data_IF_888941162144
#
_entry.id   IF_888941162144
#
_cell.length_a   1.000
_cell.length_b   1.000
_cell.length_c   1.000
_cell.angle_alpha   90.00
_cell.angle_beta   90.00
_cell.angle_gamma   90.00
#
_symmetry.space_group_name_H-M   'P 1'
#
loop_
_entity.id
_entity.type
_entity.pdbx_description
1 polymer ?
#
# COMPACT_ATOMS: atom_id res chain seq x y z
N UNK A 1 9.47 22.22 -24.26
CA UNK A 1 9.30 20.90 -22.91
C UNK A 1 8.26 19.91 -23.42
N UNK A 2 8.49 18.80 -24.31
CA UNK A 2 7.80 17.93 -24.07
C UNK A 2 8.93 16.78 -24.54
N UNK A 3 9.86 16.28 -23.29
CA UNK A 3 10.51 15.06 -23.24
C UNK A 3 10.50 14.67 -21.80
N UNK A 4 10.18 13.59 -21.86
CA UNK A 4 9.87 12.67 -20.67
C UNK A 4 9.50 13.29 -19.33
N UNK A 5 7.72 13.42 -19.61
CA UNK A 5 7.38 13.71 -17.76
C UNK A 5 7.16 12.03 -17.22
N UNK A 6 8.54 11.61 -16.56
CA UNK A 6 7.94 10.22 -16.24
C UNK A 6 7.03 9.77 -14.83
N UNK A 7 6.34 11.34 -14.47
CA UNK A 7 5.66 11.47 -13.17
C UNK A 7 3.98 11.53 -13.85
N UNK A 8 2.95 10.52 -13.24
CA UNK A 8 1.63 11.14 -13.82
C UNK A 8 1.59 12.79 -14.01
N UNK A 9 0.04 12.50 -15.17
CA UNK A 9 -0.69 13.45 -15.70
C UNK A 9 -1.19 14.48 -14.30
N UNK A 10 -2.15 14.05 -13.29
CA UNK A 10 -2.45 14.41 -12.05
C UNK A 10 -1.79 14.83 -11.35
N UNK A 11 -0.43 14.51 -11.03
CA UNK A 11 0.61 14.93 -10.14
C UNK A 11 1.43 16.02 -10.57
N UNK A 12 1.83 16.03 -12.14
CA UNK A 12 2.02 17.23 -12.72
C UNK A 12 1.29 18.54 -12.47
N UNK A 13 -0.14 18.30 -12.56
CA UNK A 13 -1.04 19.36 -12.78
C UNK A 13 -1.03 20.20 -10.91
N UNK A 14 -1.37 19.09 -9.75
CA UNK A 14 -1.33 19.06 -9.07
C UNK A 14 -0.18 19.57 -8.38
N UNK A 15 1.25 19.75 -8.84
CA UNK A 15 2.58 20.70 -8.41
C UNK A 15 2.23 21.79 -8.97
N UNK A 16 2.00 22.30 -10.24
CA UNK A 16 1.66 23.50 -11.09
C UNK A 16 0.80 24.25 -9.53
N UNK A 17 0.19 24.02 -8.80
CA UNK A 17 -0.57 24.65 -8.18
C UNK A 17 -0.59 24.47 -6.92
N UNK A 18 0.81 23.84 -5.85
CA UNK A 18 1.59 23.54 -5.08
C UNK A 18 2.59 23.99 -4.91
N UNK A 19 3.20 24.75 -5.49
CA UNK A 19 4.54 24.70 -6.09
C UNK A 19 5.17 26.36 -5.12
N UNK A 20 4.07 26.81 -4.87
CA UNK A 20 4.11 28.03 -4.03
C UNK A 20 4.40 27.95 -2.55
N UNK A 21 3.55 26.46 -2.34
CA UNK A 21 3.14 26.22 -0.54
C UNK A 21 3.84 25.13 -0.28
N UNK A 22 5.26 24.07 -1.12
CA UNK A 22 5.17 23.06 -1.12
C UNK A 22 5.79 22.49 0.15
N UNK A 23 6.52 23.32 0.86
CA UNK A 23 6.67 22.71 2.25
C UNK A 23 5.33 22.53 3.20
N UNK A 24 4.45 23.47 3.31
CA UNK A 24 3.38 23.43 4.21
C UNK A 24 2.16 22.00 3.73
N UNK A 25 3.00 21.99 1.89
CA UNK A 25 1.77 20.82 1.89
C UNK A 25 2.36 19.71 2.42
N UNK A 26 3.46 19.24 2.17
CA UNK A 26 4.50 18.14 2.32
C UNK A 26 4.50 17.57 4.08
N UNK A 27 4.38 18.64 4.60
CA UNK A 27 3.84 18.76 6.34
C UNK A 27 2.52 18.23 6.78
N UNK A 28 1.89 18.67 5.93
CA UNK A 28 0.56 18.24 6.29
C UNK A 28 0.33 16.87 5.48
N UNK A 29 0.67 16.46 4.40
CA UNK A 29 0.78 15.47 3.86
C UNK A 29 1.50 14.09 4.65
N UNK A 30 1.91 14.55 5.45
CA UNK A 30 2.85 13.33 6.37
C UNK A 30 2.21 13.30 7.56
N UNK A 31 1.45 14.82 7.96
CA UNK A 31 0.59 14.53 9.36
C UNK A 31 -0.85 14.04 8.98
N UNK A 32 -1.41 13.99 7.96
CA UNK A 32 -2.67 13.53 7.37
C UNK A 32 -2.37 11.64 6.84
N UNK A 33 -0.87 11.34 6.59
CA UNK A 33 -0.61 9.92 6.66
C UNK A 33 -0.54 8.81 7.77
N UNK A 34 0.11 10.23 8.69
CA UNK A 34 -0.20 9.46 10.44
C UNK A 34 -1.41 9.32 11.37
N UNK A 35 -2.21 10.88 10.92
CA UNK A 35 -3.82 10.59 11.13
C UNK A 35 -4.59 9.30 10.93
N UNK A 36 -4.10 9.28 9.73
CA UNK A 36 -4.95 7.93 8.58
C UNK A 36 -4.80 6.97 9.21
N UNK A 37 -3.54 6.61 9.43
CA UNK A 37 -2.28 5.07 9.90
C UNK A 37 -3.37 4.97 11.70
N UNK A 38 -3.56 5.77 12.43
CA UNK A 38 -3.43 5.78 13.97
C UNK A 38 -4.87 5.76 14.14
N UNK A 39 -5.98 6.03 12.92
CA UNK A 39 -7.39 5.75 12.62
C UNK A 39 -7.53 4.49 12.34
N UNK A 40 -6.45 3.85 11.28
CA UNK A 40 -6.92 2.49 11.06
C UNK A 40 -6.68 1.65 11.92
N UNK A 41 -5.66 1.87 12.69
CA UNK A 41 -5.28 0.91 13.86
C UNK A 41 -6.01 1.11 14.76
N UNK A 42 -6.92 2.04 15.00
CA UNK A 42 -7.41 2.34 15.99
C UNK A 42 -9.25 1.26 16.40
N UNK A 43 -9.54 1.05 14.78
CA UNK A 43 -10.78 0.50 14.79
C UNK A 43 -10.16 -0.70 14.54
N UNK A 44 -8.87 -1.14 13.76
CA UNK A 44 -8.61 -2.20 13.85
C UNK A 44 -8.46 -3.11 14.88
N UNK A 45 -7.96 -2.78 15.84
CA UNK A 45 -7.66 -2.85 17.64
C UNK A 45 -9.00 -3.06 18.03
N UNK A 46 -10.12 -2.47 17.73
CA UNK A 46 -11.40 -2.59 18.24
C UNK A 46 -11.98 -3.89 17.47
N UNK A 47 -11.72 -4.40 16.39
CA UNK A 47 -12.22 -5.36 15.49
C UNK A 47 -11.63 -6.79 16.06
N UNK A 48 -10.32 -6.39 16.73
CA UNK A 48 -9.51 -7.99 17.06
C UNK A 48 -10.17 -7.49 18.54
N UNK A 49 -10.23 -6.94 19.39
CA UNK A 49 -10.76 -7.17 21.14
C UNK A 49 -11.91 -7.48 20.83
N UNK A 50 -12.63 -7.15 19.88
CA UNK A 50 -13.97 -8.20 20.24
C UNK A 50 -13.81 -9.66 19.46
N UNK A 51 -12.89 -9.81 18.61
CA UNK A 51 -12.76 -10.84 18.51
C UNK A 51 -11.84 -12.19 19.30
N UNK A 52 -10.96 -11.40 19.99
CA UNK A 52 -10.36 -12.25 20.83
C UNK A 52 -11.19 -12.33 22.41
N UNK A 53 -12.12 -11.57 22.92
CA UNK A 53 -12.84 -11.42 23.45
C UNK A 53 -13.56 -12.54 23.78
N UNK A 54 -14.58 -12.96 22.41
CA UNK A 54 -15.67 -13.94 21.86
C UNK A 54 -14.41 -15.48 21.93
N UNK A 55 -13.48 -15.20 21.53
CA UNK A 55 -12.76 -17.02 21.31
C UNK A 55 -12.41 -16.84 23.00
N UNK A 56 -12.46 -16.19 24.33
CA UNK A 56 -12.06 -16.21 25.07
C UNK A 56 -13.39 -16.94 25.58
N UNK A 57 -14.45 -16.21 25.77
CA UNK A 57 -15.83 -17.10 26.10
C UNK A 57 -16.07 -18.19 25.68
N UNK A 58 -15.73 -18.52 24.54
CA UNK A 58 -16.04 -20.29 24.02
C UNK A 58 -14.47 -20.79 24.18
N UNK A 59 -13.50 -20.37 25.37
CA UNK A 59 -12.71 -21.08 25.80
C UNK A 59 -11.69 -22.14 24.56
N UNK A 60 -11.71 -21.38 23.21
CA UNK A 60 -11.13 -21.98 22.02
C UNK A 60 -9.37 -21.26 22.00
N UNK A 61 -8.57 -20.78 23.21
CA UNK A 61 -7.45 -20.63 23.41
C UNK A 61 -6.78 -21.72 23.55
N UNK A 62 -5.60 -22.20 23.05
CA UNK A 62 -4.77 -22.92 23.79
C UNK A 62 -3.77 -22.44 24.65
N UNK A 63 -3.47 -22.66 26.16
CA UNK A 63 -2.69 -22.17 27.46
C UNK A 63 -1.86 -21.72 26.56
N UNK A 64 -0.74 -22.42 26.01
CA UNK A 64 0.61 -21.74 25.37
C UNK A 64 -0.13 -20.42 24.92
N UNK A 65 -0.85 -19.78 24.67
CA UNK A 65 -1.32 -18.65 23.56
C UNK A 65 -1.77 -17.71 24.16
N UNK A 66 -1.76 -17.64 25.61
CA UNK A 66 -2.09 -16.64 26.53
C UNK A 66 -1.55 -15.74 26.64
N UNK A 67 0.23 -15.46 26.56
CA UNK A 67 1.22 -14.59 26.54
C UNK A 67 0.86 -13.70 25.34
N UNK A 68 0.65 -14.60 24.09
CA UNK A 68 0.43 -13.71 23.05
C UNK A 68 -0.81 -12.76 22.85
N UNK A 69 -1.76 -12.64 23.45
CA UNK A 69 -2.87 -11.83 23.72
C UNK A 69 -2.75 -10.63 24.21
N UNK A 70 -3.19 -9.95 23.53
CA UNK A 70 -2.91 -8.23 23.93
C UNK A 70 -3.99 -7.26 24.82
N UNK A 71 -2.66 -6.77 25.50
CA UNK A 71 -3.97 -6.71 26.68
C UNK A 71 -4.72 -4.82 26.37
N UNK A 72 -5.80 -4.90 26.80
CA UNK A 72 -6.08 -3.55 26.59
C UNK A 72 -5.36 -2.17 26.72
N UNK A 73 -4.49 -2.23 27.48
CA UNK A 73 -3.86 -1.16 27.59
C UNK A 73 -2.98 -1.02 26.25
N UNK A 74 -2.64 -1.87 26.06
CA UNK A 74 -1.11 -2.25 24.70
C UNK A 74 -2.27 -1.82 23.53
N UNK A 75 -3.02 -2.54 23.28
CA UNK A 75 -4.27 -1.81 22.57
C UNK A 75 -4.71 -0.28 21.79
N UNK A 76 -4.78 0.30 23.40
CA UNK A 76 -4.93 1.70 23.34
C UNK A 76 -3.81 2.89 22.89
N UNK A 77 -2.23 2.03 23.27
CA UNK A 77 -1.18 3.13 22.77
C UNK A 77 -0.69 2.66 21.74
N UNK A 78 -0.93 1.61 21.04
CA UNK A 78 -0.54 1.32 20.00
C UNK A 78 -0.72 1.93 18.45
N UNK A 79 -1.97 2.89 18.16
CA UNK A 79 -2.21 3.62 17.09
C UNK A 79 -1.34 4.79 17.47
N UNK A 80 -1.13 5.22 18.62
CA UNK A 80 -0.17 6.40 18.78
C UNK A 80 1.19 6.76 18.64
N UNK A 81 1.63 4.85 18.98
CA UNK A 81 2.87 4.47 18.42
C UNK A 81 3.48 4.43 17.14
N UNK A 82 2.16 3.68 16.24
CA UNK A 82 2.12 3.79 14.86
C UNK A 82 2.76 5.45 13.96
N UNK A 83 1.56 6.15 14.73
CA UNK A 83 1.83 7.38 13.75
C UNK A 83 3.04 8.23 14.68
N UNK A 84 3.69 8.12 15.86
CA UNK A 84 4.72 8.62 16.50
C UNK A 84 6.11 7.98 15.79
N UNK A 85 5.87 6.95 15.19
CA UNK A 85 6.82 5.95 14.57
C UNK A 85 6.97 6.47 13.05
N UNK A 86 5.54 6.81 12.58
CA UNK A 86 5.58 7.54 11.03
C UNK A 86 6.47 8.44 10.94
N UNK A 87 6.18 9.92 12.26
CA UNK A 87 6.55 10.98 11.71
C UNK A 87 8.02 11.20 12.50
N UNK A 88 8.55 10.49 13.51
CA UNK A 88 9.62 10.59 14.31
C UNK A 88 10.56 9.55 13.13
N UNK A 89 10.13 8.90 12.12
CA UNK A 89 10.99 8.03 11.28
C UNK A 89 11.79 9.29 10.07
N UNK A 90 13.03 9.33 10.56
CA UNK A 90 14.77 9.58 9.68
C UNK A 90 13.85 9.43 8.40
N UNK A 91 13.60 8.33 7.88
CA UNK A 91 13.12 8.39 6.15
C UNK A 91 12.18 9.53 5.82
N UNK A 92 11.14 9.21 6.55
CA UNK A 92 9.76 10.28 6.44
C UNK A 92 10.44 11.49 6.56
N UNK A 93 11.12 11.89 7.95
CA UNK A 93 11.47 13.81 7.74
C UNK A 93 12.17 13.88 6.61
N UNK A 94 13.26 12.68 6.34
CA UNK A 94 14.36 13.09 4.81
C UNK A 94 13.19 13.44 3.17
N UNK A 95 12.00 12.15 3.76
CA UNK A 95 11.47 12.40 2.13
C UNK A 95 10.46 13.84 2.59
N UNK A 96 10.38 14.51 3.50
CA UNK A 96 9.46 15.72 3.55
C UNK A 96 10.45 16.43 3.13
N UNK A 97 11.44 16.89 3.94
CA UNK A 97 12.55 18.13 3.37
C UNK A 97 12.79 18.01 1.84
N UNK A 98 12.87 17.24 1.20
CA UNK A 98 13.54 16.73 -0.25
C UNK A 98 12.36 16.85 -1.18
N UNK A 99 10.56 17.37 -0.32
CA UNK A 99 9.78 17.78 -1.47
C UNK A 99 9.18 16.41 -2.31
N UNK A 100 8.96 15.16 -1.78
CA UNK A 100 9.52 14.24 -2.67
C UNK A 100 7.65 13.90 -2.58
N UNK A 101 7.19 12.89 -4.04
CA UNK A 101 5.94 13.11 -4.56
C UNK A 101 5.76 11.06 -3.21
N UNK A 102 6.51 10.56 -3.38
CA UNK A 102 6.63 10.01 -1.89
C UNK A 102 5.47 10.12 -0.67
N UNK A 103 5.34 10.96 -0.39
CA UNK A 103 4.61 11.69 0.65
C UNK A 103 3.46 11.63 0.35
N UNK A 104 2.73 11.89 -0.75
CA UNK A 104 1.60 11.96 -1.32
C UNK A 104 1.40 10.22 -1.74
N UNK A 105 2.16 9.27 -2.40
CA UNK A 105 2.04 8.26 -2.45
C UNK A 105 1.40 7.16 -0.93
N UNK A 106 2.65 7.39 -0.03
CA UNK A 106 2.42 6.98 1.07
C UNK A 106 0.72 7.30 1.77
N UNK A 107 0.27 8.90 2.10
CA UNK A 107 -1.04 9.62 2.33
C UNK A 107 -2.31 8.72 1.41
N UNK A 108 -1.97 8.05 0.31
CA UNK A 108 -3.02 7.43 -0.68
C UNK A 108 -3.36 5.85 -0.32
N UNK A 109 -2.06 5.83 0.10
CA UNK A 109 -2.13 4.35 1.11
C UNK A 109 -2.45 3.95 1.84
N UNK A 110 -2.38 5.29 2.85
CA UNK A 110 -2.53 5.18 4.17
C UNK A 110 -4.04 5.71 4.73
N UNK A 111 -4.72 6.05 3.09
CA UNK A 111 -6.04 6.63 3.54
C UNK A 111 -6.76 5.24 2.74
N UNK A 112 -6.03 4.78 1.87
CA UNK A 112 -6.68 3.06 1.19
C UNK A 112 -6.81 2.49 2.92
N UNK A 113 -6.02 2.13 3.35
CA UNK A 113 -5.87 1.16 4.69
C UNK A 113 -7.03 1.49 5.68
N UNK A 114 -6.99 2.84 5.78
CA UNK A 114 -8.34 3.66 6.38
C UNK A 114 -9.34 3.15 5.96
N UNK A 115 -9.54 3.29 4.44
CA UNK A 115 -11.01 2.68 3.96
C UNK A 115 -11.35 1.21 4.17
N UNK A 116 -10.12 0.70 3.96
CA UNK A 116 -10.42 -0.95 3.98
C UNK A 116 -10.77 -1.51 4.85
N UNK A 117 -9.90 -0.68 6.60
CA UNK A 117 -10.03 -1.11 7.27
C UNK A 117 -11.72 -0.42 8.45
N UNK A 118 -12.09 0.75 7.76
CA UNK A 118 -13.79 1.00 7.99
C UNK A 118 -14.28 0.54 7.18
N UNK A 119 -13.97 -0.39 6.52
CA UNK A 119 -15.11 -1.57 5.54
C UNK A 119 -15.80 -0.72 4.57
N UNK A 120 -15.19 0.29 3.83
CA UNK A 120 -15.51 1.15 2.80
C UNK A 120 -15.49 0.81 1.42
N UNK A 121 -15.85 -0.56 0.94
CA UNK A 121 -15.28 -0.81 -0.30
C UNK A 121 -15.28 0.10 -1.12
N UNK A 122 -16.03 0.61 -1.90
CA UNK A 122 -16.22 2.09 -2.69
C UNK A 122 -15.03 2.99 -2.27
N UNK A 123 -14.93 3.77 -1.26
CA UNK A 123 -13.65 4.40 -1.07
C UNK A 123 -12.39 3.57 -0.83
N UNK A 124 -12.22 2.26 -0.51
CA UNK A 124 -11.28 1.70 -0.90
C UNK A 124 -10.45 1.23 -2.12
N UNK A 125 -11.61 0.95 -2.89
CA UNK A 125 -11.89 1.02 -4.22
C UNK A 125 -10.88 2.33 -5.24
N UNK A 126 -11.48 3.31 -4.57
CA UNK A 126 -11.21 4.70 -5.28
C UNK A 126 -9.44 4.68 -4.82
N UNK A 127 -9.60 4.82 -3.65
CA UNK A 127 -7.70 5.38 -2.84
C UNK A 127 -6.51 4.05 -3.62
N UNK A 128 -7.57 2.76 -4.05
CA UNK A 128 -6.73 1.44 -4.18
C UNK A 128 -5.99 2.00 -5.70
N UNK A 129 -6.90 2.22 -6.90
CA UNK A 129 -7.36 3.02 -7.62
C UNK A 129 -5.99 3.87 -8.18
N UNK A 130 -6.45 4.78 -7.48
CA UNK A 130 -5.67 6.08 -7.18
C UNK A 130 -3.86 5.75 -7.20
N UNK A 131 -3.32 4.63 -5.35
CA UNK A 131 -2.64 4.22 -5.85
C UNK A 131 -1.66 3.67 -6.72
N UNK A 132 -2.74 2.30 -7.49
CA UNK A 132 -2.28 1.90 -8.62
C UNK A 132 -1.92 2.61 -10.12
N UNK A 133 -2.37 4.10 -9.67
CA UNK A 133 -2.57 4.90 -10.95
C UNK A 133 -1.10 5.63 -10.55
N UNK A 134 -0.76 6.10 -9.40
CA UNK A 134 0.34 6.96 -9.10
C UNK A 134 1.64 6.04 -9.11
N UNK A 135 1.61 4.73 -9.21
CA UNK A 135 2.56 3.49 -8.79
C UNK A 135 2.05 2.01 -9.04
N UNK A 136 2.44 1.31 -10.48
CA UNK A 136 2.07 0.35 -10.39
C UNK A 136 1.51 -1.14 -9.60
N UNK A 137 2.85 -1.09 -8.13
CA UNK A 137 3.04 -2.45 -7.61
C UNK A 137 1.47 -2.13 -6.46
N UNK A 138 1.37 -1.43 -5.89
CA UNK A 138 0.07 -1.05 -5.36
C UNK A 138 -1.27 -1.86 -5.31
N UNK A 139 -1.57 -2.57 -7.15
CA UNK A 139 -2.40 -3.10 -7.12
C UNK A 139 -2.44 -4.75 -6.39
N UNK A 140 -1.20 -5.12 -6.49
CA UNK A 140 -1.34 -6.20 -5.76
C UNK A 140 -1.81 -6.24 -4.10
N UNK A 141 -1.95 -5.13 -3.49
CA UNK A 141 -2.87 -4.69 -2.36
C UNK A 141 -4.39 -4.52 -2.50
N UNK A 142 -4.85 -5.25 -3.59
CA UNK A 142 -6.18 -5.26 -3.88
C UNK A 142 -6.31 -6.81 -3.38
N UNK A 143 -5.41 -8.12 -2.86
CA UNK A 143 -5.97 -9.61 -2.55
C UNK A 143 -5.81 -9.56 -1.24
N UNK A 144 -5.57 -8.57 -0.47
CA UNK A 144 -5.11 -8.31 0.95
C UNK A 144 -6.49 -7.11 1.68
N UNK A 145 -7.20 -6.58 0.66
CA UNK A 145 -8.54 -5.75 0.97
C UNK A 145 -9.36 -6.31 0.56
N UNK A 146 -9.60 -7.32 -0.59
CA UNK A 146 -10.56 -8.23 -0.90
C UNK A 146 -11.24 -9.51 0.35
N UNK A 147 -9.99 -9.39 0.77
CA UNK A 147 -9.86 -10.33 1.93
C UNK A 147 -10.17 -10.22 2.82
N UNK A 148 -9.64 -8.69 4.04
CA UNK A 148 -10.80 -7.88 4.61
C UNK A 148 -12.11 -7.61 4.74
N UNK A 149 -12.31 -7.19 3.24
CA UNK A 149 -13.91 -6.80 3.10
C UNK A 149 -14.54 -8.46 3.60
N UNK A 150 -14.31 -9.16 2.37
CA UNK A 150 -15.16 -10.72 2.42
C UNK A 150 -15.36 -10.70 4.01
N UNK A 151 -13.80 -10.71 5.25
CA UNK A 151 -14.40 -11.07 6.40
C UNK A 151 -15.73 -10.53 7.20
N UNK A 152 -14.94 -9.67 6.38
CA UNK A 152 -16.03 -8.16 7.89
C UNK A 152 -17.70 -8.37 7.25
N UNK A 153 -18.00 -8.32 5.82
CA UNK A 153 -19.12 -9.17 5.38
C UNK A 153 -19.48 -10.77 5.88
N UNK A 154 -18.89 -11.07 6.95
CA UNK A 154 -18.71 -12.58 6.92
C UNK A 154 -19.11 -13.80 6.37
N UNK A 155 -18.71 -13.26 4.53
CA UNK A 155 -18.45 -13.82 3.62
C UNK A 155 -17.36 -14.79 3.81
N UNK A 156 -18.15 -16.63 3.53
CA UNK A 156 -16.85 -17.51 3.79
C UNK A 156 -15.92 -17.47 2.56
N UNK A 157 -14.52 -17.28 2.99
CA UNK A 157 -13.52 -17.69 1.78
C UNK A 157 -13.56 -18.82 0.95
N UNK A 158 -14.46 -19.12 0.21
CA UNK A 158 -14.69 -20.51 -0.23
C UNK A 158 -14.98 -20.24 -1.75
N UNK A 159 -14.01 -20.62 -2.72
CA UNK A 159 -14.03 -20.89 -4.50
C UNK A 159 -14.98 -21.21 -5.27
N UNK A 160 -15.80 -21.95 -4.08
CA UNK A 160 -17.10 -22.44 -4.64
C UNK A 160 -18.53 -21.80 -4.65
N UNK A 161 -18.02 -20.87 -3.40
CA UNK A 161 -18.80 -19.96 -3.02
C UNK A 161 -19.57 -18.94 -4.23
N UNK A 162 -20.94 -18.37 -4.51
CA UNK A 162 -21.53 -17.61 -5.02
C UNK A 162 -21.18 -16.50 -4.87
N UNK A 163 -21.59 -16.13 -3.28
CA UNK A 163 -21.62 -15.15 -3.01
C UNK A 163 -19.90 -14.10 -2.48
N UNK A 164 -18.76 -14.90 -2.65
CA UNK A 164 -17.19 -14.81 -3.26
C UNK A 164 -17.50 -13.89 -4.58
N UNK A 165 -17.57 -14.83 -5.27
CA UNK A 165 -17.31 -14.55 -6.48
C UNK A 165 -18.10 -13.36 -6.83
N UNK A 166 -19.08 -12.98 -6.11
CA UNK A 166 -20.49 -11.66 -6.76
C UNK A 166 -19.56 -10.52 -5.80
N UNK A 167 -19.31 -10.49 -4.68
CA UNK A 167 -18.62 -9.39 -3.82
C UNK A 167 -17.29 -9.26 -4.88
N UNK A 168 -16.55 -10.11 -4.96
CA UNK A 168 -15.01 -10.09 -5.76
C UNK A 168 -14.97 -9.16 -6.95
N UNK A 169 -16.42 -9.42 -8.03
CA UNK A 169 -16.68 -8.96 -9.08
C UNK A 169 -17.02 -7.31 -8.75
N UNK A 170 -18.26 -7.93 -7.77
CA UNK A 170 -18.53 -5.91 -7.57
C UNK A 170 -17.11 -5.02 -7.25
N UNK A 171 -16.27 -5.36 -6.29
CA UNK A 171 -15.10 -5.01 -5.54
C UNK A 171 -14.47 -4.74 -6.97
N UNK A 172 -13.74 -5.45 -7.82
CA UNK A 172 -13.19 -5.52 -8.85
C UNK A 172 -13.95 -4.48 -10.12
N UNK A 173 -15.00 -4.23 -10.31
CA UNK A 173 -15.37 -3.44 -10.60
C UNK A 173 -15.63 -2.06 -10.52
N UNK A 174 -15.50 -1.73 -9.09
CA UNK A 174 -15.27 -0.14 -8.57
C UNK A 174 -13.95 -0.28 -8.37
N UNK A 175 -13.35 -0.93 -8.58
CA UNK A 175 -11.57 -0.31 -8.52
C UNK A 175 -11.32 -0.17 -9.93
N UNK A 176 -11.67 -0.84 -10.69
CA UNK A 176 -11.78 -1.12 -12.65
C UNK A 176 -12.41 0.45 -13.18
N UNK A 177 -13.68 0.62 -12.26
CA UNK A 177 -14.30 1.81 -13.04
C UNK A 177 -13.30 2.77 -12.32
N UNK A 178 -13.12 2.68 -11.07
CA UNK A 178 -12.55 4.28 -10.85
C UNK A 178 -11.11 4.69 -11.10
N UNK A 179 -10.24 3.57 -11.39
CA UNK A 179 -9.09 3.69 -12.50
C UNK A 179 -9.41 3.71 -14.05
N UNK A 180 -10.40 3.26 -13.94
CA UNK A 180 -10.37 4.21 -15.89
C UNK A 180 -10.82 5.81 -15.68
N UNK A 181 -11.98 5.76 -14.94
CA UNK A 181 -12.06 7.23 -14.33
C UNK A 181 -10.88 8.28 -14.03
N UNK A 182 -9.58 7.96 -13.44
CA UNK A 182 -8.53 8.80 -13.12
C UNK A 182 -7.78 8.68 -14.53
N UNK A 183 -7.76 7.41 -14.74
CA UNK A 183 -6.95 7.47 -16.28
C UNK A 183 -7.15 8.44 -17.69
N UNK A 184 -9.12 8.41 -17.63
CA UNK A 184 -9.72 9.29 -18.62
C UNK A 184 -9.31 11.05 -18.27
N UNK A 185 -9.76 11.09 -16.60
CA UNK A 185 -9.45 12.59 -16.48
C UNK A 185 -7.48 12.88 -16.91
N UNK A 186 -6.92 12.13 -16.43
CA UNK A 186 -5.56 12.50 -17.22
C UNK A 186 -5.22 12.60 -18.40
N UNK A 187 -6.19 11.95 -19.46
CA UNK A 187 -6.44 12.30 -21.01
C UNK A 187 -6.71 13.37 -21.24
N UNK A 188 -7.69 13.70 -20.53
CA UNK A 188 -8.42 14.93 -20.93
C UNK A 188 -8.17 16.44 -20.27
N UNK A 189 -6.85 16.12 -19.08
CA UNK A 189 -5.56 16.87 -18.40
C UNK A 189 -4.34 17.17 -19.18
N UNK A 190 -4.22 15.99 -20.61
CA UNK A 190 -2.79 16.36 -21.03
C UNK A 190 -3.08 16.23 -23.02
N UNK A 191 -4.43 15.85 -22.88
CA UNK A 191 -4.54 15.92 -24.64
C UNK A 191 -4.33 14.82 -25.19
N UNK A 192 -3.57 13.59 -24.63
CA UNK A 192 -2.47 12.69 -24.84
C UNK A 192 -2.61 11.44 -24.33
N UNK A 193 -1.99 10.49 -25.36
CA UNK A 193 -2.04 9.09 -24.45
C UNK A 193 -0.37 8.74 -23.94
N UNK A 194 0.36 9.91 -24.36
CA UNK A 194 2.05 9.58 -24.48
C UNK A 194 2.59 9.28 -23.00
N UNK A 195 1.63 9.74 -22.33
CA UNK A 195 1.85 9.72 -20.84
C UNK A 195 2.06 7.94 -19.95
N UNK A 196 0.90 7.12 -20.75
CA UNK A 196 1.47 5.62 -20.48
C UNK A 196 1.98 4.78 -20.70
N UNK A 197 3.35 5.16 -21.86
CA UNK A 197 4.17 4.69 -22.16
C UNK A 197 5.56 4.98 -21.14
N UNK A 198 5.39 6.98 -21.57
CA UNK A 198 6.48 7.58 -20.86
C UNK A 198 6.40 7.02 -18.85
N UNK A 199 5.37 6.87 -18.42
CA UNK A 199 4.89 6.66 -16.98
C UNK A 199 5.46 5.11 -16.54
N UNK A 200 4.45 4.07 -17.48
CA UNK A 200 4.19 2.75 -17.16
C UNK A 200 5.14 2.20 -17.68
N UNK A 201 5.14 2.11 -19.05
CA UNK A 201 6.88 1.60 -19.92
C UNK A 201 8.04 2.14 -19.02
N UNK A 202 8.32 3.25 -18.90
CA UNK A 202 9.55 3.59 -17.86
C UNK A 202 9.79 2.53 -16.63
N UNK A 203 9.00 2.79 -15.63
CA UNK A 203 8.19 1.87 -14.60
C UNK A 203 9.05 0.26 -15.06
N UNK A 204 7.97 -0.17 -16.52
CA UNK A 204 8.23 -1.69 -16.59
C UNK A 204 9.74 -2.11 -17.24
N UNK A 205 10.05 -1.39 -18.35
CA UNK A 205 11.28 -1.64 -18.57
C UNK A 205 12.86 -1.00 -17.91
N UNK A 206 12.69 -0.52 -17.23
CA UNK A 206 13.88 0.22 -16.21
C UNK A 206 15.09 0.91 -16.79
N UNK A 207 14.79 1.67 -17.65
CA UNK A 207 15.83 1.95 -18.65
C UNK A 207 16.84 3.18 -17.75
N UNK A 208 16.50 3.59 -16.92
CA UNK A 208 17.64 4.29 -16.30
C UNK A 208 17.85 3.42 -15.05
N UNK A 209 19.38 3.73 -15.17
CA UNK A 209 20.03 2.94 -14.18
C UNK A 209 20.79 4.13 -13.07
N UNK A 210 20.28 5.40 -12.69
CA UNK A 210 20.76 5.91 -11.75
C UNK A 210 20.62 5.64 -10.52
N UNK A 211 22.05 6.35 -9.74
CA UNK A 211 21.89 5.34 -8.14
C UNK A 211 20.68 5.71 -7.35
N UNK A 212 20.36 4.34 -6.86
CA UNK A 212 19.35 4.36 -6.28
C UNK A 212 19.51 3.63 -4.93
N UNK A 213 18.38 3.36 -3.96
CA UNK A 213 18.51 2.62 -3.12
C UNK A 213 17.86 0.84 -3.40
N UNK A 214 17.25 0.51 -4.16
CA UNK A 214 16.20 -0.13 -4.74
C UNK A 214 17.46 -1.59 -5.33
N UNK A 215 16.75 -2.60 -5.27
CA UNK A 215 17.38 -4.16 -5.60
C UNK A 215 17.84 -3.84 -7.31
N UNK A 216 16.98 -3.31 -8.10
CA UNK A 216 16.87 -3.26 -9.47
C UNK A 216 18.42 -2.39 -9.85
N UNK A 217 18.57 -0.90 -9.28
CA UNK A 217 20.60 -0.42 -9.50
C UNK A 217 21.11 -1.71 -9.29
N UNK A 218 21.42 -2.20 -7.55
CA UNK A 218 21.97 -2.94 -7.56
C UNK A 218 22.55 -4.14 -8.21
N UNK A 219 21.29 -4.88 -8.80
CA UNK A 219 21.65 -6.05 -9.70
C UNK A 219 21.62 -5.32 -11.40
N UNK A 220 20.92 -4.47 -11.89
CA UNK A 220 21.31 -4.08 -12.75
C UNK A 220 22.39 -3.39 -13.33
N UNK A 221 22.96 -2.66 -12.55
CA UNK A 221 24.18 -1.63 -12.66
C UNK A 221 25.56 -3.30 -13.06
N UNK A 222 25.62 -3.83 -12.75
CA UNK A 222 26.17 -5.24 -12.80
C UNK A 222 26.31 -6.55 -13.94
N UNK A 223 25.06 -6.67 -14.47
CA UNK A 223 24.61 -7.57 -15.70
C UNK A 223 24.89 -6.69 -16.92
N UNK A 224 25.36 -7.44 -17.73
CA UNK A 224 25.58 -7.61 -19.04
C UNK A 224 23.85 -7.27 -19.96
N UNK A 225 23.90 -5.78 -20.38
CA UNK A 225 22.54 -5.56 -21.08
C UNK A 225 22.21 -6.40 -22.23
N UNK A 226 22.71 -7.88 -22.87
CA UNK A 226 22.59 -8.62 -23.48
C UNK A 226 21.01 -9.39 -22.80
N UNK A 227 21.17 -9.50 -21.50
CA UNK A 227 20.60 -10.57 -20.76
C UNK A 227 19.32 -9.89 -19.74
N UNK A 228 19.94 -8.59 -19.99
CA UNK A 228 18.72 -7.17 -18.82
C UNK A 228 17.21 -7.57 -19.21
N UNK A 229 17.13 -7.79 -20.32
CA UNK A 229 15.06 -8.04 -20.46
C UNK A 229 14.78 -8.90 -19.70
N UNK A 230 15.43 -10.11 -19.95
CA UNK A 230 15.06 -11.45 -18.85
C UNK A 230 14.55 -11.54 -17.50
N UNK A 231 16.19 -10.59 -17.25
CA UNK A 231 15.81 -10.60 -15.39
C UNK A 231 14.62 -9.25 -14.85
N UNK A 232 14.53 -8.02 -15.74
CA UNK A 232 13.61 -7.23 -15.72
C UNK A 232 12.07 -7.85 -15.36
N UNK A 233 11.92 -8.46 -16.91
CA UNK A 233 10.38 -9.66 -16.43
C UNK A 233 10.84 -9.92 -15.10
N UNK A 234 11.50 -11.49 -14.96
CA UNK A 234 11.61 -12.30 -13.67
C UNK A 234 11.33 -11.20 -12.64
N UNK A 235 12.36 -10.14 -12.47
CA UNK A 235 11.76 -9.30 -11.26
C UNK A 235 10.27 -8.45 -11.08
N UNK A 236 9.91 -8.44 -12.19
CA UNK A 236 8.60 -7.33 -11.99
C UNK A 236 7.28 -8.51 -11.44
N UNK A 237 7.50 -9.92 -12.51
CA UNK A 237 6.76 -10.98 -12.14
C UNK A 237 6.68 -11.16 -10.46
N UNK A 238 7.72 -11.14 -10.16
CA UNK A 238 8.25 -11.62 -8.71
C UNK A 238 6.92 -11.01 -7.96
N UNK A 239 7.20 -9.81 -7.90
CA UNK A 239 5.90 -8.60 -7.06
C UNK A 239 4.24 -9.19 -6.88
N UNK A 240 4.39 -9.88 -8.31
CA UNK A 240 2.74 -9.93 -8.35
C UNK A 240 2.59 -11.66 -7.99
N UNK A 241 3.69 -12.13 -8.39
CA UNK A 241 3.78 -13.50 -7.73
C UNK A 241 3.61 -14.23 -6.08
N UNK A 242 4.52 -13.62 -5.49
CA UNK A 242 4.35 -13.66 -4.12
C UNK A 242 2.83 -13.23 -3.64
N UNK A 243 2.33 -12.53 -4.07
CA UNK A 243 0.69 -12.37 -4.03
C UNK A 243 -0.29 -13.38 -3.71
N UNK A 244 0.26 -14.39 -4.43
CA UNK A 244 -0.75 -15.82 -4.64
C UNK A 244 -0.70 -16.60 -3.65
N UNK A 245 0.82 -17.30 -3.14
CA UNK A 245 0.80 -17.79 -2.12
C UNK A 245 0.71 -16.89 -0.48
N UNK A 246 0.77 -15.57 -0.53
CA UNK A 246 0.41 -15.14 0.94
C UNK A 246 -1.17 -14.90 0.81
N UNK A 247 -1.65 -14.93 -0.28
CA UNK A 247 -3.25 -14.84 -0.41
C UNK A 247 -3.96 -15.97 0.58
N UNK A 248 -3.34 -17.28 0.10
CA UNK A 248 -3.70 -18.63 0.24
C UNK A 248 -3.25 -19.15 1.96
N UNK A 249 -2.30 -18.24 2.21
CA UNK A 249 -1.43 -18.93 3.48
C UNK A 249 -1.94 -17.63 4.65
N UNK A 250 -2.52 -16.19 4.18
CA UNK A 250 -2.61 -15.12 5.16
C UNK A 250 -3.74 -14.69 5.34
N UNK A 251 -4.94 -15.82 4.87
CA UNK A 251 -6.32 -15.33 4.32
C UNK A 251 -6.76 -15.61 5.36
N UNK A 252 -6.19 -15.60 6.87
CA UNK A 252 -7.25 -15.38 8.25
C UNK A 252 -7.02 -13.99 8.56
N UNK A 253 -5.41 -13.70 8.33
CA UNK A 253 -4.73 -12.65 8.93
C UNK A 253 -4.61 -11.53 7.42
N UNK A 254 -5.60 -10.92 7.26
CA UNK A 254 -5.46 -10.05 5.69
C UNK A 254 -4.95 -8.48 6.12
N UNK A 255 -4.88 -8.10 7.49
CA UNK A 255 -4.06 -6.95 8.09
C UNK A 255 -2.58 -7.54 7.99
N UNK A 256 -2.21 -8.50 8.88
CA UNK A 256 -1.10 -8.83 8.02
C UNK A 256 -0.38 -9.14 7.19
N UNK A 257 -1.32 -9.66 5.94
CA UNK A 257 -0.77 -9.85 4.85
C UNK A 257 -0.55 -8.69 3.86
N UNK A 258 -1.42 -7.29 3.89
CA UNK A 258 -1.57 -5.87 4.48
C UNK A 258 -0.24 -5.49 4.32
N UNK A 259 0.31 -5.69 6.00
CA UNK A 259 1.98 -5.61 5.64
C UNK A 259 3.32 -5.98 5.12
N UNK A 260 2.77 -7.21 4.93
CA UNK A 260 3.52 -7.89 4.06
C UNK A 260 3.90 -7.65 2.68
N UNK A 261 2.72 -7.05 2.13
CA UNK A 261 2.56 -6.89 0.85
C UNK A 261 3.07 -5.82 0.80
N UNK A 262 3.01 -4.54 1.54
CA UNK A 262 4.08 -3.02 1.54
C UNK A 262 4.85 -3.72 2.03
N UNK A 263 5.19 -4.19 2.69
CA UNK A 263 7.22 -4.51 2.63
C UNK A 263 7.70 -5.04 1.34
N UNK A 264 7.49 -6.34 0.44
CA UNK A 264 7.60 -6.66 -0.70
C UNK A 264 7.30 -5.93 -1.56
N UNK A 265 6.46 -4.63 -1.57
CA UNK A 265 6.33 -3.34 -3.23
C UNK A 265 7.74 -2.46 -2.38
N UNK A 266 8.02 -2.03 -0.97
CA UNK A 266 9.15 -1.35 -0.70
C UNK A 266 10.45 -2.13 -1.27
N UNK A 267 10.82 -3.50 -1.33
CA UNK A 267 12.05 -4.16 -1.74
C UNK A 267 11.81 -4.11 -3.63
N UNK A 268 10.91 -4.88 -3.98
CA UNK A 268 10.94 -5.08 -5.54
C UNK A 268 10.24 -3.57 -6.03
N UNK A 269 9.65 -2.72 -5.69
CA UNK A 269 9.69 -1.37 -6.97
C UNK A 269 10.95 -1.03 -7.29
N UNK A 270 10.53 -0.76 -8.75
CA UNK A 270 11.58 -0.47 -9.69
C UNK A 270 12.82 0.53 -9.72
N UNK A 271 11.47 1.21 -8.51
CA UNK A 271 12.39 2.94 -8.36
C UNK A 271 12.20 3.27 -7.18
N UNK A 272 12.26 2.67 -6.03
CA UNK A 272 12.18 2.80 -4.47
C UNK A 272 13.07 4.10 -3.81
N UNK A 273 12.07 4.79 -3.36
CA UNK A 273 12.48 6.28 -2.45
C UNK A 273 12.58 5.71 -0.79
N UNK A 274 13.29 6.00 0.03
CA UNK A 274 13.83 6.19 1.23
C UNK A 274 12.76 6.32 1.74
N UNK A 275 11.66 6.97 1.24
CA UNK A 275 10.30 7.40 1.89
C UNK A 275 9.88 5.93 1.70
N UNK A 276 9.55 5.06 0.98
CA UNK A 276 8.71 3.95 0.77
C UNK A 276 8.73 3.08 1.83
N UNK A 277 10.11 3.06 2.42
CA UNK A 277 11.00 2.20 3.93
C UNK A 277 9.67 2.62 5.29
N UNK A 278 9.18 4.22 5.22
CA UNK A 278 8.96 4.87 6.03
C UNK A 278 7.66 4.15 6.74
N UNK A 279 6.55 3.84 5.31
CA UNK A 279 5.22 3.10 5.32
C UNK A 279 5.23 1.87 6.25
N UNK A 280 5.70 0.69 6.20
CA UNK A 280 5.99 -0.31 6.54
C UNK A 280 6.97 -0.28 7.99
N UNK A 281 7.31 0.54 7.85
CA UNK A 281 8.01 0.36 9.43
C UNK A 281 7.13 1.00 10.58
N UNK A 282 6.29 2.40 10.34
CA UNK A 282 5.28 2.68 11.03
C UNK A 282 4.46 1.38 11.32
N UNK A 283 4.50 0.34 10.74
CA UNK A 283 3.45 -1.08 11.18
C UNK A 283 4.03 -1.61 11.86
N UNK A 284 5.58 -1.88 12.45
CA UNK A 284 5.98 -2.69 13.39
C UNK A 284 5.53 -2.65 14.58
N UNK A 285 4.81 -1.49 15.38
CA UNK A 285 4.51 -1.76 16.70
C UNK A 285 3.02 -2.31 16.72
N UNK A 286 2.48 -2.49 15.90
CA UNK A 286 1.39 -3.56 15.74
C UNK A 286 1.12 -4.75 15.98
N UNK A 287 2.46 -5.51 15.55
CA UNK A 287 2.93 -6.54 15.88
C UNK A 287 3.68 -7.04 17.08
N UNK A 288 4.33 -6.07 17.82
CA UNK A 288 5.12 -6.20 18.66
C UNK A 288 4.50 -7.37 19.93
N UNK A 289 3.11 -7.99 19.99
CA UNK A 289 3.10 -9.20 20.49
C UNK A 289 3.52 -10.37 19.98
N UNK A 290 3.82 -10.67 18.98
CA UNK A 290 4.12 -11.62 18.05
C UNK A 290 5.99 -11.86 18.84
N UNK A 291 6.45 -11.08 19.60
CA UNK A 291 8.05 -11.23 19.79
C UNK A 291 8.10 -10.87 21.42
N UNK A 292 7.41 -11.61 21.69
CA UNK A 292 7.25 -12.24 23.28
C UNK A 292 7.82 -13.62 23.33
#
# INVERSE_FOLDING_TARGET
FPSALFQTPLIIYLFHFLIDYAEMVFMITDVLTAVALYLAIQDFNKVVFKKQKLLIELDKYAPDVAELIQTPKEMHYTPLKVALFYLLNPYTVMSCVAKSTCAINNTVIAFFILATIKGSAFLSAVFLALATYQSLYPLTLFAPALLYLLQRQFIPVKLKSKGFWLYTMQYAALYLCSLVVIICLSFFLLNSWDFIPSVYGFILSVPDLTPNIGLFWYFFAEMFEHFSLFFVCVFQINVFFYTIPLAIKLKEHPVFFLFVQIAIISIFKSYPTVGDIALYMAFLPVWSHLYR
#
